data_IF_212520068928
#
_entry.id   IF_212520068928
#
_cell.length_a   1.000
_cell.length_b   1.000
_cell.length_c   1.000
_cell.angle_alpha   90.00
_cell.angle_beta   90.00
_cell.angle_gamma   90.00
#
_symmetry.space_group_name_H-M   'P 1'
#
loop_
_entity.id
_entity.type
_entity.pdbx_description
1 polymer ?
#
# COMPACT_ATOMS: atom_id res chain seq x y z
N UNK A 1 9.55 -19.96 -2.96
CA UNK A 1 9.31 -18.78 -3.71
C UNK A 1 9.69 -17.96 -2.44
N UNK A 2 10.48 -17.29 -2.59
CA UNK A 2 10.79 -16.12 -1.50
C UNK A 2 9.74 -14.50 -2.10
N UNK A 3 9.83 -14.36 -0.66
CA UNK A 3 8.67 -12.89 -0.29
C UNK A 3 9.56 -12.10 0.24
N UNK A 4 9.81 -10.96 0.14
CA UNK A 4 10.00 -9.77 0.78
C UNK A 4 9.27 -8.32 1.00
N UNK A 5 8.80 -8.09 2.33
CA UNK A 5 8.32 -6.53 2.39
C UNK A 5 9.17 -5.66 2.91
N UNK A 6 8.88 -4.49 2.98
CA UNK A 6 9.44 -3.32 3.95
C UNK A 6 7.95 -2.63 4.68
N UNK A 7 8.59 -2.77 5.74
CA UNK A 7 7.73 -1.35 6.68
C UNK A 7 8.03 -0.31 6.96
N UNK A 8 7.34 0.69 7.41
CA UNK A 8 7.94 1.44 7.65
C UNK A 8 7.21 2.33 8.58
N UNK A 9 7.69 2.35 9.77
CA UNK A 9 7.44 3.18 10.99
C UNK A 9 7.11 4.18 11.69
N UNK A 10 6.69 5.07 11.28
CA UNK A 10 6.78 6.89 11.66
C UNK A 10 7.02 6.96 13.14
N UNK A 11 8.06 7.86 14.25
CA UNK A 11 8.09 8.09 15.58
C UNK A 11 8.77 6.79 15.80
N UNK A 12 8.65 5.56 15.54
CA UNK A 12 9.34 4.19 16.57
C UNK A 12 10.72 4.50 16.39
N UNK A 13 11.21 5.35 16.49
CA UNK A 13 12.78 5.81 16.38
C UNK A 13 13.57 4.97 17.73
N UNK A 14 14.88 4.25 17.06
CA UNK A 14 15.67 3.24 17.88
C UNK A 14 15.99 4.16 19.30
N UNK A 15 16.28 5.41 18.90
CA UNK A 15 17.22 6.13 20.03
C UNK A 15 18.09 6.44 19.61
N UNK A 16 18.96 5.85 17.90
CA UNK A 16 19.79 5.83 17.10
C UNK A 16 19.52 6.65 15.52
N UNK A 17 20.18 7.45 15.66
CA UNK A 17 19.92 7.62 14.12
C UNK A 17 20.10 6.77 13.31
N UNK A 18 19.06 6.33 12.29
CA UNK A 18 19.38 5.65 11.32
C UNK A 18 19.82 6.93 10.25
N UNK A 19 21.28 7.01 9.73
CA UNK A 19 21.63 7.43 8.61
C UNK A 19 20.98 6.71 7.65
N UNK A 20 19.80 7.35 7.31
CA UNK A 20 19.59 6.23 5.97
C UNK A 20 20.69 6.17 5.00
N UNK A 21 20.63 4.87 4.79
CA UNK A 21 21.95 4.75 3.90
C UNK A 21 21.33 4.84 2.54
N UNK A 22 22.31 5.51 1.85
CA UNK A 22 22.52 6.81 0.64
C UNK A 22 21.10 5.75 -0.32
N UNK A 23 19.69 6.43 -0.45
CA UNK A 23 18.71 5.88 -0.92
C UNK A 23 19.44 5.40 -2.51
N UNK A 24 19.57 4.35 -3.55
CA UNK A 24 20.15 4.29 -4.61
C UNK A 24 19.06 5.16 -4.94
N UNK A 25 19.59 6.18 -6.31
CA UNK A 25 19.12 6.62 -7.31
C UNK A 25 18.18 5.62 -7.67
N UNK A 26 16.60 6.28 -7.88
CA UNK A 26 15.88 5.42 -8.39
C UNK A 26 16.37 5.56 -10.27
N UNK A 27 16.84 3.95 -10.75
CA UNK A 27 16.70 3.77 -12.18
C UNK A 27 16.62 4.58 -12.74
N UNK A 28 17.36 5.06 -13.87
CA UNK A 28 16.73 6.03 -15.06
C UNK A 28 15.70 5.31 -15.64
N UNK A 29 14.28 6.28 -15.47
CA UNK A 29 13.12 5.33 -16.30
C UNK A 29 13.34 5.78 -17.58
N UNK A 30 13.44 4.60 -18.66
CA UNK A 30 13.75 4.68 -19.84
C UNK A 30 12.53 5.36 -20.77
N UNK A 31 11.81 5.01 -21.92
CA UNK A 31 10.60 5.30 -22.39
C UNK A 31 9.77 5.02 -22.27
N UNK A 32 8.81 6.36 -22.09
CA UNK A 32 7.39 5.18 -21.73
C UNK A 32 6.97 4.30 -22.68
N UNK A 33 6.69 3.03 -23.14
CA UNK A 33 6.44 1.66 -24.03
C UNK A 33 4.67 1.50 -24.15
N UNK A 34 3.76 1.33 -23.30
CA UNK A 34 2.74 1.81 -23.23
C UNK A 34 2.12 2.55 -21.70
N UNK A 35 0.82 2.95 -22.02
CA UNK A 35 0.02 3.02 -20.98
C UNK A 35 -1.05 2.69 -20.85
N UNK A 36 -1.63 2.15 -20.18
CA UNK A 36 -3.34 1.71 -19.24
C UNK A 36 -3.93 2.55 -18.26
N UNK A 37 -4.91 2.56 -18.30
CA UNK A 37 -5.89 2.62 -17.71
C UNK A 37 -7.07 1.39 -16.83
N UNK A 38 -6.92 1.14 -15.95
CA UNK A 38 -7.78 0.25 -15.04
C UNK A 38 -9.10 0.43 -14.08
N UNK A 39 -9.89 0.52 -14.65
CA UNK A 39 -11.11 0.62 -13.76
C UNK A 39 -11.26 0.02 -12.43
N UNK A 40 -10.98 0.37 -11.19
CA UNK A 40 -11.03 -0.23 -10.09
C UNK A 40 -12.30 -0.15 -9.72
N UNK A 41 -13.31 -1.76 -9.52
CA UNK A 41 -14.54 -1.75 -9.17
C UNK A 41 -14.83 -0.69 -7.46
N UNK A 42 -15.60 -0.59 -6.47
CA UNK A 42 -16.21 0.05 -5.65
C UNK A 42 -15.96 -0.90 -4.66
N UNK A 43 -16.25 -2.16 -4.53
CA UNK A 43 -16.26 -3.20 -4.29
C UNK A 43 -15.13 -4.42 -4.25
N UNK A 44 -14.19 -3.39 -4.95
CA UNK A 44 -13.00 -4.13 -5.09
C UNK A 44 -11.98 -4.33 -3.70
N UNK A 45 -12.03 -3.81 -2.49
CA UNK A 45 -11.59 -3.79 -1.26
C UNK A 45 -12.33 -5.61 -0.72
N UNK A 46 -13.61 -5.80 -0.53
CA UNK A 46 -14.60 -6.29 0.08
C UNK A 46 -13.99 -8.01 -0.72
N UNK A 47 -13.82 -7.76 -2.29
CA UNK A 47 -13.27 -8.64 -2.86
C UNK A 47 -12.24 -9.17 -2.78
N UNK A 48 -11.19 -8.65 -2.20
CA UNK A 48 -9.65 -8.73 -2.16
C UNK A 48 -9.45 -8.98 -1.04
N UNK A 49 -10.38 -8.88 0.00
CA UNK A 49 -10.17 -9.36 1.71
C UNK A 49 -10.29 -10.50 1.54
N UNK A 50 -11.81 -11.03 0.84
CA UNK A 50 -12.75 -12.51 1.25
C UNK A 50 -11.27 -13.17 0.58
N UNK A 51 -10.89 -13.09 -0.86
CA UNK A 51 -9.30 -13.78 -1.75
C UNK A 51 -8.17 -13.75 -0.92
N UNK A 52 -7.61 -12.80 -0.20
CA UNK A 52 -6.31 -12.81 0.75
C UNK A 52 -6.51 -13.11 1.72
N UNK A 53 -7.53 -13.08 2.55
CA UNK A 53 -7.68 -13.07 4.18
C UNK A 53 -7.34 -11.73 5.01
N UNK A 54 -6.99 -10.46 4.17
CA UNK A 54 -6.63 -9.65 4.76
C UNK A 54 -8.02 -8.42 5.00
N UNK A 55 -8.56 -9.10 6.27
CA UNK A 55 -9.70 -8.09 7.05
C UNK A 55 -8.99 -6.80 7.75
N UNK A 56 -8.15 -5.84 7.24
CA UNK A 56 -7.97 -4.86 7.91
C UNK A 56 -9.31 -3.89 7.76
N UNK A 57 -9.82 -3.30 9.14
CA UNK A 57 -11.00 -2.53 8.95
C UNK A 57 -10.83 -1.49 8.12
N UNK A 58 -9.58 -1.02 7.89
CA UNK A 58 -9.49 0.43 7.28
C UNK A 58 -10.13 0.17 5.24
N UNK A 59 -10.16 -0.94 4.99
CA UNK A 59 -10.45 -1.07 4.05
C UNK A 59 -12.08 -1.79 3.48
N UNK A 60 -12.93 -2.10 4.91
CA UNK A 60 -14.10 -2.72 4.78
C UNK A 60 -15.16 -1.49 5.72
N UNK A 61 -14.28 -0.68 6.52
CA UNK A 61 -15.32 0.08 7.02
C UNK A 61 -15.03 1.17 7.67
N UNK A 62 -15.76 2.38 6.78
CA UNK A 62 -15.54 3.66 6.67
C UNK A 62 -15.33 4.46 7.88
N UNK A 63 -16.03 4.00 8.85
CA UNK A 63 -16.11 4.92 10.25
C UNK A 63 -14.72 4.58 10.79
N UNK A 64 -14.09 3.23 10.55
CA UNK A 64 -12.61 2.94 10.85
C UNK A 64 -11.94 4.12 10.34
N UNK A 65 -11.75 3.97 8.46
CA UNK A 65 -11.10 4.72 8.11
C UNK A 65 -11.06 5.91 8.18
N UNK A 66 -12.04 6.28 8.49
CA UNK A 66 -11.91 8.25 8.59
C UNK A 66 -11.62 8.21 10.00
N UNK A 67 -11.34 7.28 10.84
CA UNK A 67 -11.22 7.47 12.53
C UNK A 67 -9.52 7.50 12.19
N UNK A 68 -8.87 6.80 11.60
CA UNK A 68 -7.06 6.54 11.11
C UNK A 68 -7.31 7.37 9.75
N UNK A 69 -7.81 8.71 10.07
CA UNK A 69 -7.38 10.02 8.91
C UNK A 69 -7.24 9.80 7.56
N UNK A 70 -8.40 8.70 7.09
CA UNK A 70 -8.56 8.65 5.50
C UNK A 70 -9.77 9.13 5.15
N UNK A 71 -9.89 9.28 4.12
CA UNK A 71 -10.87 9.95 3.96
C UNK A 71 -12.37 9.49 3.74
N UNK A 72 -12.10 7.89 3.60
CA UNK A 72 -13.33 6.80 3.56
C UNK A 72 -12.56 5.21 2.83
N UNK A 73 -13.37 4.41 3.02
CA UNK A 73 -12.41 3.14 2.67
C UNK A 73 -11.53 3.19 1.25
N UNK A 74 -10.69 2.36 1.42
CA UNK A 74 -9.15 2.84 0.48
C UNK A 74 -8.94 0.74 0.29
N UNK A 75 -8.48 0.75 -1.23
CA UNK A 75 -8.44 -0.30 -1.29
C UNK A 75 -6.65 -0.90 -0.70
N UNK A 76 -6.53 -2.37 -0.70
CA UNK A 76 -5.76 -3.01 -0.29
C UNK A 76 -4.46 -2.95 -1.25
N UNK A 77 -2.99 -2.41 -0.81
CA UNK A 77 -1.60 -2.05 -1.27
C UNK A 77 -1.54 -2.77 -2.08
N UNK A 78 -1.55 -4.57 -2.09
CA UNK A 78 -1.33 -5.45 -2.57
C UNK A 78 -2.39 -5.83 -3.38
N UNK A 79 -3.66 -5.30 -3.18
CA UNK A 79 -5.05 -5.05 -4.66
C UNK A 79 -4.33 -4.31 -5.33
N UNK A 80 -3.64 -3.35 -5.61
CA UNK A 80 -3.43 -2.59 -6.59
C UNK A 80 -2.35 -3.52 -7.15
N UNK A 81 -1.19 -4.27 -7.03
CA UNK A 81 -0.70 -5.05 -7.84
C UNK A 81 -1.33 -6.42 -8.55
N UNK A 82 -2.73 -6.62 -8.26
CA UNK A 82 -2.95 -7.90 -8.66
C UNK A 82 -3.71 -7.78 -10.35
#
# INVERSE_FOLDING_TARGET
MDQYWTIFVRGAGSGTERTGGEKPAPPARGDVVATFTQHVPVEMPSAYAEASGDHNPIHLDDNVAKMVGLPGVINHGLGTLS
#
